data_IF_878228434307
#
_entry.id   IF_878228434307
#
_cell.length_a   1.000
_cell.length_b   1.000
_cell.length_c   1.000
_cell.angle_alpha   90.00
_cell.angle_beta   90.00
_cell.angle_gamma   90.00
#
_symmetry.space_group_name_H-M   'P 1'
#
loop_
_entity.id
_entity.type
_entity.pdbx_description
1 polymer ?
#
# COMPACT_ATOMS: atom_id res chain seq x y z
N UNK A 1 -39.05 -36.13 -36.30
CA UNK A 1 -37.71 -36.38 -35.38
C UNK A 1 -36.73 -35.44 -35.66
N UNK A 2 -37.07 -33.97 -35.52
CA UNK A 2 -36.03 -32.95 -36.05
C UNK A 2 -34.97 -32.86 -34.53
N UNK A 3 -33.87 -32.94 -35.33
CA UNK A 3 -32.69 -32.35 -34.27
C UNK A 3 -32.58 -31.15 -34.22
N UNK A 4 -33.20 -30.64 -33.21
CA UNK A 4 -32.46 -28.99 -32.77
C UNK A 4 -31.22 -28.76 -32.11
N UNK A 5 -30.75 -29.03 -33.72
CA UNK A 5 -29.15 -28.35 -33.10
C UNK A 5 -29.25 -26.85 -32.04
N UNK A 6 -28.81 -27.23 -30.92
CA UNK A 6 -28.59 -26.20 -29.99
C UNK A 6 -27.18 -25.89 -30.37
N UNK A 7 -27.71 -24.64 -31.39
CA UNK A 7 -26.32 -23.25 -32.13
C UNK A 7 -25.74 -23.20 -30.68
N UNK A 8 -24.64 -23.60 -29.75
CA UNK A 8 -23.50 -22.67 -28.97
C UNK A 8 -23.37 -21.51 -29.12
N UNK A 9 -24.18 -20.24 -29.18
CA UNK A 9 -23.69 -19.02 -29.74
C UNK A 9 -22.46 -18.45 -29.68
N UNK A 10 -22.00 -18.49 -30.14
CA UNK A 10 -20.46 -17.94 -30.56
C UNK A 10 -20.38 -16.46 -30.22
N UNK A 11 -19.65 -15.97 -29.28
CA UNK A 11 -19.59 -14.61 -28.68
C UNK A 11 -19.31 -13.62 -30.14
N UNK A 12 -20.36 -12.47 -30.58
CA UNK A 12 -19.71 -11.96 -31.79
C UNK A 12 -18.61 -11.46 -31.73
N UNK A 13 -17.47 -11.67 -32.95
CA UNK A 13 -16.56 -11.44 -32.95
C UNK A 13 -15.83 -9.99 -32.34
N UNK A 14 -16.56 -8.94 -32.63
CA UNK A 14 -16.18 -7.89 -32.15
C UNK A 14 -16.63 -7.64 -30.60
N UNK A 15 -17.64 -8.60 -29.87
CA UNK A 15 -17.24 -8.54 -28.32
C UNK A 15 -16.02 -9.46 -28.07
N UNK A 16 -15.47 -10.24 -28.63
CA UNK A 16 -14.68 -11.15 -28.25
C UNK A 16 -12.93 -10.21 -28.09
N UNK A 17 -13.28 -9.84 -28.83
CA UNK A 17 -12.37 -8.36 -29.38
C UNK A 17 -11.74 -7.35 -28.19
N UNK A 18 -13.27 -6.86 -28.15
CA UNK A 18 -13.37 -5.70 -26.58
C UNK A 18 -13.16 -6.49 -25.38
N UNK A 19 -13.36 -7.68 -25.16
CA UNK A 19 -13.07 -8.07 -24.49
C UNK A 19 -11.89 -8.99 -23.92
N UNK A 20 -11.38 -9.03 -24.87
CA UNK A 20 -9.68 -9.23 -25.18
C UNK A 20 -8.80 -8.17 -24.83
N UNK A 21 -9.17 -6.84 -24.99
CA UNK A 21 -8.91 -5.63 -25.10
C UNK A 21 -8.55 -5.31 -23.44
N UNK A 22 -10.06 -5.38 -22.99
CA UNK A 22 -10.29 -4.76 -21.64
C UNK A 22 -9.24 -5.58 -20.81
N UNK A 23 -9.43 -7.05 -21.04
CA UNK A 23 -8.33 -7.92 -20.34
C UNK A 23 -6.98 -7.89 -19.98
N UNK A 24 -6.49 -7.41 -21.20
CA UNK A 24 -4.84 -7.31 -21.78
C UNK A 24 -4.44 -5.95 -20.60
N UNK A 25 -5.60 -4.74 -20.65
CA UNK A 25 -5.32 -3.42 -20.28
C UNK A 25 -5.45 -4.15 -18.51
N UNK A 26 -6.29 -4.56 -18.09
CA UNK A 26 -6.16 -5.02 -16.68
C UNK A 26 -5.23 -5.60 -16.22
N UNK A 27 -4.79 -6.66 -17.09
CA UNK A 27 -3.04 -6.95 -16.89
C UNK A 27 -1.85 -5.98 -16.83
N UNK A 28 -1.88 -5.11 -17.82
CA UNK A 28 -0.71 -4.03 -17.42
C UNK A 28 -1.13 -3.26 -16.77
N UNK A 29 -2.22 -2.64 -16.45
CA UNK A 29 -2.55 -2.00 -15.18
C UNK A 29 -1.83 -2.84 -13.53
N UNK A 30 -1.92 -4.18 -13.36
CA UNK A 30 -1.90 -4.99 -12.12
C UNK A 30 -0.41 -4.47 -12.49
N UNK A 31 0.42 -5.34 -13.48
CA UNK A 31 1.52 -5.37 -13.65
C UNK A 31 2.38 -3.87 -13.24
N UNK A 32 1.61 -2.58 -13.52
CA UNK A 32 2.10 -1.50 -13.58
C UNK A 32 2.08 -1.15 -12.07
N UNK A 33 1.27 -1.47 -11.01
CA UNK A 33 0.96 -1.48 -9.86
C UNK A 33 1.94 -2.67 -8.50
N UNK A 34 2.59 -3.28 -9.21
CA UNK A 34 4.08 -4.54 -9.22
C UNK A 34 5.03 -3.99 -9.38
N UNK A 35 4.70 -3.26 -10.23
CA UNK A 35 6.54 -2.24 -10.42
C UNK A 35 6.78 -1.01 -9.46
N UNK A 36 5.64 -0.40 -9.37
CA UNK A 36 5.67 0.35 -7.74
C UNK A 36 5.86 -0.31 -6.72
N UNK A 37 4.83 -1.19 -6.22
CA UNK A 37 5.59 -1.46 -4.91
C UNK A 37 6.06 -2.91 -4.60
N UNK A 38 7.18 -3.11 -5.68
CA UNK A 38 8.20 -3.98 -5.07
C UNK A 38 9.62 -3.12 -5.05
N UNK A 39 10.02 -1.94 -5.46
CA UNK A 39 10.63 -1.46 -5.12
C UNK A 39 10.91 -0.34 -3.15
N UNK A 40 9.18 -0.66 -3.38
CA UNK A 40 8.94 -0.49 -1.31
C UNK A 40 9.40 -1.38 -0.75
N UNK A 41 9.09 -2.70 -0.98
CA UNK A 41 9.42 -3.86 -0.07
C UNK A 41 10.81 -3.70 -0.23
N UNK A 42 12.03 -3.51 -0.78
CA UNK A 42 13.05 -3.74 -0.90
C UNK A 42 14.05 -2.08 -0.27
N UNK A 43 13.27 -1.55 0.46
CA UNK A 43 13.78 -0.72 1.12
C UNK A 43 13.62 0.94 0.47
N UNK A 44 12.66 0.98 -1.03
CA UNK A 44 13.26 2.11 -2.10
C UNK A 44 11.95 2.78 -1.99
N UNK A 45 11.24 4.07 -1.69
CA UNK A 45 9.83 4.41 -1.78
C UNK A 45 8.53 4.31 -0.84
N UNK A 46 9.57 4.79 0.44
CA UNK A 46 8.72 4.97 1.31
C UNK A 46 8.47 6.28 1.85
N UNK A 47 9.34 7.25 1.56
CA UNK A 47 9.17 8.73 1.23
C UNK A 47 8.81 9.31 0.28
N UNK A 48 7.98 10.71 1.01
CA UNK A 48 7.30 11.35 0.06
C UNK A 48 6.31 11.31 -0.62
N UNK A 49 6.40 12.10 -1.47
CA UNK A 49 4.95 11.95 -2.51
C UNK A 49 5.04 9.87 -3.15
N UNK A 50 6.03 9.80 -3.70
CA UNK A 50 6.77 8.37 -4.01
C UNK A 50 5.99 7.84 -2.71
N UNK A 51 6.63 7.44 -1.88
CA UNK A 51 5.94 6.53 -0.82
C UNK A 51 4.30 6.75 -0.49
N UNK A 52 3.75 7.72 -0.90
CA UNK A 52 2.43 7.93 -0.75
C UNK A 52 1.76 7.38 -2.17
N UNK A 53 2.14 7.51 -3.22
CA UNK A 53 2.10 6.55 -4.10
C UNK A 53 2.01 5.19 -3.99
N UNK A 54 2.82 4.81 -3.58
CA UNK A 54 3.14 3.11 -3.22
C UNK A 54 2.14 2.47 -2.26
N UNK A 55 1.93 2.92 -1.19
CA UNK A 55 0.99 2.92 0.22
C UNK A 55 -0.27 2.74 -0.56
N UNK A 56 -0.87 3.67 -1.32
CA UNK A 56 -2.12 3.75 -2.03
C UNK A 56 -1.73 2.40 -3.08
N UNK A 57 -0.60 2.31 -3.70
CA UNK A 57 -1.22 1.46 -5.07
C UNK A 57 -1.24 0.34 -4.20
N UNK A 58 -0.07 -0.40 -3.29
CA UNK A 58 -0.66 -1.94 -2.44
C UNK A 58 -1.92 -1.79 -1.46
N UNK A 59 -2.62 -0.91 -1.13
CA UNK A 59 -3.68 -0.94 -0.50
C UNK A 59 -4.69 -1.44 -1.50
N UNK A 60 -4.77 -0.24 -3.02
CA UNK A 60 -5.68 -0.78 -4.09
C UNK A 60 -5.70 -2.15 -4.83
N UNK A 61 -4.40 -2.53 -5.05
CA UNK A 61 -3.88 -4.25 -5.48
C UNK A 61 -4.34 -5.31 -4.93
N UNK A 62 -4.59 -5.00 -3.64
CA UNK A 62 -5.11 -5.98 -2.24
C UNK A 62 -6.82 -5.60 -2.17
N UNK A 63 -7.31 -4.82 -2.70
CA UNK A 63 -8.48 -4.71 -2.87
C UNK A 63 -9.24 -5.51 -4.23
N UNK A 64 -8.59 -5.27 -5.49
CA UNK A 64 -8.27 -5.55 -6.78
C UNK A 64 -9.05 -7.10 -6.42
N UNK A 65 -7.20 -7.64 -5.67
CA UNK A 65 -7.44 -8.74 -5.46
C UNK A 65 -8.48 -10.24 -5.08
N UNK A 66 -8.85 -9.03 -3.60
CA UNK A 66 -10.20 -9.95 -3.12
C UNK A 66 -11.12 -9.41 -3.74
N UNK A 67 -11.17 -8.09 -4.53
CA UNK A 67 -12.58 -8.37 -5.65
C UNK A 67 -12.44 -9.19 -6.59
N UNK A 68 -11.49 -9.92 -7.24
CA UNK A 68 -11.23 -10.36 -8.44
C UNK A 68 -11.74 -12.19 -7.52
N UNK A 69 -11.28 -12.37 -6.70
CA UNK A 69 -11.28 -13.86 -5.38
C UNK A 69 -12.70 -14.21 -5.72
N UNK A 70 -13.53 -12.83 -5.11
CA UNK A 70 -15.10 -12.49 -4.59
C UNK A 70 -15.87 -13.05 -6.34
N UNK A 71 -15.21 -12.13 -7.23
CA UNK A 71 -15.97 -12.35 -8.58
C UNK A 71 -16.16 -14.10 -8.86
N UNK A 72 -14.43 -14.63 -8.85
CA UNK A 72 -14.79 -15.98 -9.12
C UNK A 72 -15.59 -16.87 -8.19
N UNK A 73 -15.58 -16.58 -6.94
CA UNK A 73 -16.53 -17.25 -5.79
C UNK A 73 -17.95 -16.89 -6.02
N UNK A 74 -18.54 -16.11 -7.18
CA UNK A 74 -19.96 -15.78 -7.25
C UNK A 74 -20.41 -16.56 -8.27
N UNK A 75 -19.64 -17.45 -9.08
CA UNK A 75 -19.69 -18.37 -10.52
C UNK A 75 -19.64 -19.75 -9.78
N UNK A 76 -18.81 -20.07 -8.86
CA UNK A 76 -18.66 -21.32 -8.22
C UNK A 76 -19.93 -21.60 -7.30
N UNK A 77 -20.73 -21.06 -6.69
CA UNK A 77 -21.50 -21.07 -5.85
C UNK A 77 -23.07 -22.06 -6.66
N UNK A 78 -22.94 -23.49 -5.53
CA UNK A 78 -24.44 -24.09 -6.31
C UNK A 78 -25.69 -23.72 -5.33
N UNK A 79 -25.01 -24.11 -3.86
CA UNK A 79 -25.81 -24.23 -2.62
C UNK A 79 -26.34 -22.83 -2.24
N UNK A 80 -27.76 -23.18 -1.56
CA UNK A 80 -28.08 -21.50 -0.89
C UNK A 80 -26.74 -21.27 0.38
N UNK A 81 -26.24 -22.34 1.20
CA UNK A 81 -25.17 -22.47 2.15
C UNK A 81 -24.33 -21.47 1.96
N UNK A 82 -23.99 -21.57 0.61
CA UNK A 82 -22.59 -20.98 -0.19
C UNK A 82 -23.25 -19.82 -0.59
N UNK A 83 -24.48 -19.70 -1.22
CA UNK A 83 -24.79 -18.21 -1.52
C UNK A 83 -24.74 -17.33 -0.14
N UNK A 84 -25.52 -17.43 1.22
CA UNK A 84 -25.45 -17.13 2.10
C UNK A 84 -23.86 -16.25 2.82
N UNK A 85 -23.02 -17.65 2.62
CA UNK A 85 -21.57 -17.13 2.79
C UNK A 85 -20.83 -16.30 2.16
N UNK A 86 -21.31 -16.36 0.61
CA UNK A 86 -20.70 -15.30 -0.18
C UNK A 86 -21.45 -13.80 0.28
N UNK A 87 -22.35 -13.34 0.47
CA UNK A 87 -22.76 -12.44 0.64
C UNK A 87 -22.56 -11.88 2.11
N UNK A 88 -21.84 -12.94 3.28
CA UNK A 88 -21.03 -12.18 4.06
C UNK A 88 -19.73 -11.99 3.82
N UNK A 89 -18.76 -12.49 3.14
CA UNK A 89 -17.49 -12.57 2.84
C UNK A 89 -17.39 -11.13 1.53
N UNK A 90 -18.69 -10.86 0.77
CA UNK A 90 -19.00 -9.01 0.09
C UNK A 90 -18.98 -8.36 1.20
N UNK A 91 -19.84 -8.56 2.48
CA UNK A 91 -19.94 -7.26 3.30
C UNK A 91 -18.55 -6.85 4.16
N UNK A 92 -18.38 -8.09 3.93
CA UNK A 92 -16.71 -7.86 4.97
C UNK A 92 -15.56 -7.49 4.29
N UNK A 93 -15.65 -8.23 3.12
CA UNK A 93 -14.35 -7.27 1.93
C UNK A 93 -14.73 -6.02 1.64
N UNK A 94 -16.50 -5.27 1.31
CA UNK A 94 -16.48 -3.76 1.11
C UNK A 94 -16.17 -3.23 2.33
N UNK A 95 -16.24 -3.80 3.69
CA UNK A 95 -16.03 -2.50 4.99
C UNK A 95 -14.38 -3.04 4.75
N UNK A 96 -13.91 -3.84 4.75
CA UNK A 96 -12.67 -3.76 4.42
C UNK A 96 -11.66 -3.32 3.73
N UNK A 97 -12.05 -3.24 2.36
CA UNK A 97 -11.37 -2.16 1.45
C UNK A 97 -12.08 -0.45 1.83
N UNK A 98 -13.24 -0.67 2.48
CA UNK A 98 -13.35 0.97 2.63
C UNK A 98 -12.59 1.31 3.95
N UNK A 99 -12.25 0.14 4.90
CA UNK A 99 -10.96 0.76 6.03
C UNK A 99 -9.50 0.83 5.26
N UNK A 100 -9.10 -0.05 4.42
CA UNK A 100 -8.22 -0.33 3.80
C UNK A 100 -7.54 1.46 2.88
N UNK A 101 -8.39 1.95 1.81
CA UNK A 101 -8.55 3.19 1.56
C UNK A 101 -8.86 4.49 2.02
N UNK A 102 -9.37 4.01 3.40
CA UNK A 102 -10.02 5.37 4.20
C UNK A 102 -8.49 6.13 4.44
N UNK A 103 -7.59 5.22 4.89
CA UNK A 103 -6.35 6.39 5.64
C UNK A 103 -5.47 7.08 4.21
N UNK A 104 -5.16 6.31 2.96
CA UNK A 104 -4.95 7.28 1.73
C UNK A 104 -5.91 8.87 1.75
N UNK A 105 -7.29 8.36 1.81
CA UNK A 105 -8.34 8.97 1.08
C UNK A 105 -8.26 10.27 2.24
N UNK A 106 -7.76 9.95 3.70
CA UNK A 106 -7.64 11.05 4.56
C UNK A 106 -6.67 12.04 4.66
N UNK A 107 -5.60 11.22 3.81
CA UNK A 107 -4.91 11.90 3.63
C UNK A 107 -4.39 12.90 2.06
N UNK A 108 -5.35 13.19 1.56
CA UNK A 108 -5.46 14.11 0.50
C UNK A 108 -5.46 15.63 0.50
N UNK A 109 -6.01 16.17 1.59
CA UNK A 109 -5.76 17.36 1.80
C UNK A 109 -4.29 17.56 3.07
N UNK A 110 -3.48 16.72 3.45
CA UNK A 110 -2.24 16.88 4.08
C UNK A 110 -0.91 16.81 2.92
N UNK A 111 -1.72 16.49 1.51
CA UNK A 111 -0.31 16.13 0.42
C UNK A 111 0.37 17.56 0.30
N UNK A 112 -0.30 18.58 0.28
CA UNK A 112 -0.13 20.28 -0.23
C UNK A 112 1.11 20.65 1.65
N UNK A 113 -0.04 20.00 2.45
CA UNK A 113 0.54 20.63 4.01
C UNK A 113 0.54 20.13 5.11
N UNK A 114 1.54 18.69 5.25
CA UNK A 114 1.87 17.70 5.92
C UNK A 114 1.54 18.09 7.05
N UNK A 115 1.47 17.13 8.23
CA UNK A 115 1.76 17.20 10.08
C UNK A 115 2.81 17.32 10.00
N UNK A 116 3.73 18.15 10.93
CA UNK A 116 4.81 18.23 11.31
C UNK A 116 4.90 17.83 12.92
N UNK A 117 6.01 17.17 13.04
CA UNK A 117 6.47 16.24 14.64
C UNK A 117 7.72 16.46 14.59
N UNK A 118 7.98 17.38 16.06
CA UNK A 118 9.80 16.84 16.61
C UNK A 118 9.58 15.53 17.37
N UNK A 119 10.88 14.96 17.08
CA UNK A 119 11.38 13.78 17.80
C UNK A 119 12.63 14.15 18.63
N UNK A 120 12.78 13.99 19.92
CA UNK A 120 13.95 13.81 20.39
C UNK A 120 14.37 12.57 20.73
N UNK A 121 15.76 12.24 20.87
CA UNK A 121 16.13 11.38 21.07
C UNK A 121 16.54 9.95 20.03
N UNK A 122 16.46 10.68 18.56
CA UNK A 122 16.39 9.70 17.54
C UNK A 122 16.79 8.92 16.84
N UNK A 123 16.89 7.57 17.08
CA UNK A 123 17.95 6.48 16.41
C UNK A 123 17.16 5.98 15.05
N UNK A 124 18.02 5.16 14.54
CA UNK A 124 18.41 4.75 12.89
C UNK A 124 18.51 3.34 13.29
N UNK A 125 17.41 2.46 12.97
CA UNK A 125 17.47 1.29 13.18
C UNK A 125 17.09 -0.10 11.28
N UNK A 126 17.43 -0.54 10.67
CA UNK A 126 17.63 -1.43 9.90
C UNK A 126 17.15 -2.84 10.42
N UNK A 127 15.88 -3.29 10.00
CA UNK A 127 15.30 -4.46 10.91
C UNK A 127 15.74 -5.27 9.22
N UNK A 128 16.35 -6.95 9.37
CA UNK A 128 16.85 -7.63 8.15
C UNK A 128 15.85 -9.34 8.61
N UNK A 129 15.55 -8.92 9.57
CA UNK A 129 14.44 -9.71 10.40
C UNK A 129 13.55 -10.66 8.95
N UNK A 130 13.27 -10.10 8.23
CA UNK A 130 12.39 -10.25 6.82
C UNK A 130 13.27 -10.66 5.93
N UNK A 131 12.90 -11.99 5.68
CA UNK A 131 13.77 -12.78 4.25
C UNK A 131 13.74 -12.44 2.87
N UNK A 132 12.77 -11.26 2.58
CA UNK A 132 12.64 -11.01 1.72
C UNK A 132 12.29 -9.54 1.78
N UNK A 133 12.38 -8.58 2.69
CA UNK A 133 12.19 -7.19 3.15
C UNK A 133 13.30 -6.56 4.05
N UNK A 134 13.57 -5.23 3.20
CA UNK A 134 14.66 -4.29 4.45
C UNK A 134 13.61 -3.58 4.61
N UNK A 135 13.58 -3.13 6.16
CA UNK A 135 12.91 -1.70 6.66
C UNK A 135 13.85 -1.32 7.29
N UNK A 136 13.86 -0.05 6.49
CA UNK A 136 14.31 0.99 7.23
C UNK A 136 13.67 2.05 7.95
N UNK A 137 13.70 2.48 9.51
CA UNK A 137 13.26 2.62 10.26
C UNK A 137 13.66 4.10 11.05
N UNK A 138 12.88 4.81 11.26
CA UNK A 138 13.73 6.38 12.60
C UNK A 138 12.05 6.32 13.35
N UNK A 139 13.23 6.53 14.43
CA UNK A 139 12.37 5.96 15.53
C UNK A 139 12.73 6.90 16.90
N UNK A 140 11.89 7.98 17.48
CA UNK A 140 12.10 8.94 18.64
C UNK A 140 10.90 9.45 19.52
N UNK A 141 11.28 9.90 20.65
CA UNK A 141 10.49 10.22 21.65
C UNK A 141 9.50 11.90 21.16
N UNK A 142 8.47 11.48 21.12
CA UNK A 142 7.93 13.11 20.90
C UNK A 142 7.68 13.77 22.40
N UNK A 143 7.35 14.73 22.34
CA UNK A 143 6.69 15.96 23.68
C UNK A 143 6.29 15.40 24.45
N UNK A 144 5.60 14.47 24.52
CA UNK A 144 4.47 13.64 25.16
C UNK A 144 5.46 12.49 25.67
N UNK A 145 6.38 12.27 25.35
CA UNK A 145 6.96 11.37 26.04
C UNK A 145 6.98 9.06 25.19
N UNK A 146 5.99 9.88 23.94
CA UNK A 146 5.47 8.76 23.43
C UNK A 146 6.50 8.23 22.22
N UNK A 147 6.40 7.13 22.25
CA UNK A 147 7.32 6.58 20.82
C UNK A 147 6.88 6.67 19.45
N UNK A 148 7.80 7.60 18.63
CA UNK A 148 7.10 7.19 16.82
C UNK A 148 8.23 6.96 16.53
N UNK A 149 7.68 5.81 14.88
CA UNK A 149 8.20 5.27 14.34
C UNK A 149 7.79 5.49 12.88
N UNK A 150 8.88 5.93 11.99
CA UNK A 150 8.60 6.09 10.70
C UNK A 150 9.32 5.47 9.80
N UNK A 151 8.82 4.34 8.77
CA UNK A 151 9.44 3.84 7.46
C UNK A 151 10.26 5.15 6.76
N UNK A 152 11.88 4.70 6.25
CA UNK A 152 12.28 5.33 5.83
C UNK A 152 13.03 4.61 4.90
N UNK A 153 13.22 5.74 3.60
CA UNK A 153 14.45 4.87 2.66
C UNK A 153 15.85 4.48 2.91
N UNK A 154 16.16 3.86 2.49
CA UNK A 154 17.74 2.98 2.41
C UNK A 154 18.43 4.02 2.56
N UNK A 155 18.15 5.24 1.26
CA UNK A 155 19.50 6.10 0.98
C UNK A 155 19.44 7.31 2.01
N UNK A 156 18.22 7.42 2.93
CA UNK A 156 17.97 8.24 3.49
C UNK A 156 18.53 7.81 4.59
N UNK A 157 18.64 6.64 5.17
CA UNK A 157 18.98 5.55 6.64
C UNK A 157 20.52 5.52 6.28
N UNK A 158 20.93 5.71 4.90
CA UNK A 158 22.57 5.95 4.51
C UNK A 158 23.02 7.31 4.78
N UNK A 159 22.73 8.36 4.04
CA UNK A 159 22.93 9.48 4.60
C UNK A 159 22.96 9.91 5.77
N UNK A 160 21.83 9.60 6.65
CA UNK A 160 21.66 10.24 8.10
C UNK A 160 22.48 9.49 8.96
N UNK A 161 22.83 8.09 8.67
CA UNK A 161 23.81 7.42 9.57
C UNK A 161 25.41 7.80 9.46
N UNK A 162 25.67 8.29 7.92
CA UNK A 162 27.12 9.16 7.72
C UNK A 162 27.10 10.35 8.65
N UNK A 163 26.25 11.06 8.46
CA UNK A 163 26.30 12.16 9.05
C UNK A 163 26.59 12.10 10.82
N UNK A 164 25.78 11.46 11.84
CA UNK A 164 26.03 11.20 12.80
C UNK A 164 26.69 10.27 13.42
N UNK A 165 27.42 10.69 14.58
CA UNK A 165 28.10 9.50 15.25
C UNK A 165 26.91 8.77 16.54
N UNK A 166 27.52 7.53 16.66
CA UNK A 166 26.41 6.65 17.63
C UNK A 166 26.43 7.27 18.89
N UNK A 167 27.13 8.61 19.20
CA UNK A 167 26.86 8.83 21.02
C UNK A 167 25.96 10.32 20.79
N UNK A 168 25.95 10.87 19.48
CA UNK A 168 25.41 11.91 19.43
C UNK A 168 24.02 11.88 19.81
N UNK A 169 23.39 12.62 20.71
CA UNK A 169 21.91 13.26 20.88
C UNK A 169 21.26 13.72 20.14
N UNK A 170 21.09 13.20 19.07
CA UNK A 170 20.11 13.88 17.74
C UNK A 170 18.79 14.10 18.05
N UNK A 171 18.11 15.40 17.50
CA UNK A 171 16.69 14.94 17.46
C UNK A 171 16.58 15.64 15.72
N UNK A 172 14.76 15.25 15.72
CA UNK A 172 14.37 15.78 14.26
C UNK A 172 12.79 16.00 14.21
N UNK A 173 13.31 17.26 13.29
CA UNK A 173 11.82 17.88 12.47
C UNK A 173 11.52 17.12 11.22
N UNK A 174 10.45 16.32 11.66
CA UNK A 174 9.48 15.25 10.64
C UNK A 174 8.49 15.91 10.29
N UNK A 175 8.21 15.97 8.76
CA UNK A 175 6.95 16.48 8.32
C UNK A 175 6.41 15.05 7.75
N UNK A 176 5.06 14.80 8.00
CA UNK A 176 4.13 13.00 7.57
C UNK A 176 2.76 13.63 7.46
N UNK A 177 2.46 12.09 7.08
CA UNK A 177 0.97 12.50 6.32
C UNK A 177 0.35 11.15 7.64
N UNK A 178 -0.54 12.49 8.09
CA UNK A 178 -1.56 12.07 10.03
C UNK A 178 -1.51 10.50 9.48
N UNK A 179 -2.29 9.69 8.19
CA UNK A 179 -2.88 8.71 8.50
C UNK A 179 -2.90 7.91 7.93
N UNK A 180 -1.41 7.62 7.20
CA UNK A 180 -0.56 6.46 6.50
C UNK A 180 0.58 6.74 7.33
N UNK A 181 0.86 7.59 7.77
CA UNK A 181 2.39 7.69 8.66
C UNK A 181 3.35 7.96 7.60
N UNK A 182 2.88 7.85 6.24
CA UNK A 182 4.31 8.13 5.46
C UNK A 182 5.46 9.67 5.22
N UNK A 183 6.16 8.93 5.68
CA UNK A 183 7.28 10.59 5.97
C UNK A 183 7.42 11.31 4.61
N UNK A 184 7.62 12.36 4.82
CA UNK A 184 7.21 13.69 3.90
C UNK A 184 8.75 14.49 3.62
N UNK A 185 9.01 14.48 4.79
CA UNK A 185 10.61 15.46 5.18
C UNK A 185 10.84 15.06 6.29
N UNK A 186 12.14 14.68 6.65
CA UNK A 186 12.75 14.25 7.50
C UNK A 186 14.50 15.49 7.72
N UNK A 187 14.34 16.16 9.00
CA UNK A 187 15.54 17.20 9.24
C UNK A 187 16.40 16.61 10.33
N UNK A 188 17.57 15.91 10.55
CA UNK A 188 18.06 16.04 11.90
C UNK A 188 18.83 16.87 12.22
N UNK A 189 18.97 17.37 13.76
CA UNK A 189 20.33 18.19 14.57
C UNK A 189 20.81 17.57 15.51
N UNK A 190 22.03 18.15 15.85
CA UNK A 190 22.21 17.78 17.44
C UNK A 190 21.19 18.35 18.27
N UNK A 191 21.04 17.58 19.25
CA UNK A 191 19.97 18.29 20.31
C UNK A 191 20.68 19.41 21.55
N UNK A 192 20.56 20.48 21.83
CA UNK A 192 21.48 21.17 22.28
C UNK A 192 21.21 20.89 24.32
#
# INVERSE_FOLDING_TARGET
METMAINKGTMPLRRRIAYGSIFILFILFMASLVFIIVPASIGYFHEGIIGYVSDISWRFFVVVIVGVLLAFGYFYKEKWQHTVIWWICLVIACAGGFFLLKAPVLDLPYIAHPASLNLDYVTFEKDINHEYAILYKVQGYTASNDIKVFEIDSHTYDTEKEKWKPQDNISADITYLPHTDVLMELKTYESN
#
